data_IF_731852890434
#
_entry.id   IF_731852890434
#
_cell.length_a   1.000
_cell.length_b   1.000
_cell.length_c   1.000
_cell.angle_alpha   90.00
_cell.angle_beta   90.00
_cell.angle_gamma   90.00
#
_symmetry.space_group_name_H-M   'P 1'
#
loop_
_entity.id
_entity.type
_entity.pdbx_description
1 polymer ?
#
# COMPACT_ATOMS: atom_id res chain seq x y z
N UNK A 1 27.15 -43.09 5.70
CA UNK A 1 26.10 -43.47 6.87
C UNK A 1 25.77 -42.10 7.94
N UNK A 2 24.62 -42.13 8.34
CA UNK A 2 23.98 -41.25 9.16
C UNK A 2 24.25 -39.76 9.02
N UNK A 3 22.99 -39.10 8.89
CA UNK A 3 21.82 -39.07 9.93
C UNK A 3 22.41 -37.71 11.02
N UNK A 4 21.36 -36.97 11.17
CA UNK A 4 20.91 -35.56 12.14
C UNK A 4 21.26 -34.62 12.66
N UNK A 5 21.01 -33.61 12.18
CA UNK A 5 20.28 -32.52 12.62
C UNK A 5 19.03 -33.00 13.86
N UNK A 6 18.42 -32.05 15.00
CA UNK A 6 18.89 -30.95 15.04
C UNK A 6 18.36 -30.25 16.70
N UNK A 7 18.63 -29.19 17.04
CA UNK A 7 17.71 -27.96 18.17
C UNK A 7 18.20 -28.30 19.40
N UNK A 8 18.18 -26.88 19.91
CA UNK A 8 17.10 -26.94 20.33
C UNK A 8 16.54 -24.81 20.25
N UNK A 9 15.20 -25.03 20.54
CA UNK A 9 14.64 -23.16 20.74
C UNK A 9 14.49 -22.72 21.84
N UNK A 10 14.97 -21.18 21.96
CA UNK A 10 14.18 -20.77 23.16
C UNK A 10 13.67 -19.34 22.83
N UNK A 11 11.69 -19.74 22.94
CA UNK A 11 11.14 -18.34 22.83
C UNK A 11 10.61 -18.15 24.41
N UNK A 12 11.00 -17.16 24.42
CA UNK A 12 10.22 -16.53 25.78
C UNK A 12 8.68 -15.66 25.68
N UNK A 13 8.21 -16.55 26.65
CA UNK A 13 6.78 -16.68 26.48
C UNK A 13 6.97 -14.78 27.37
N UNK A 14 4.80 -14.39 27.42
CA UNK A 14 4.14 -14.16 28.45
C UNK A 14 2.63 -13.90 27.71
N UNK A 15 1.82 -14.34 28.58
CA UNK A 15 0.86 -14.86 29.19
C UNK A 15 -0.62 -15.23 28.04
N UNK A 16 -1.11 -16.75 28.87
CA UNK A 16 -2.26 -17.01 29.13
C UNK A 16 -1.72 -18.44 30.20
N UNK A 17 -2.99 -18.69 31.21
CA UNK A 17 -4.08 -18.42 31.63
C UNK A 17 -4.08 -18.77 33.28
N UNK A 18 -4.80 -17.85 34.12
CA UNK A 18 -5.02 -18.37 35.44
C UNK A 18 -6.27 -19.89 35.42
N UNK A 19 -6.12 -20.79 35.90
CA UNK A 19 -7.07 -21.67 36.70
C UNK A 19 -6.80 -23.06 36.96
N UNK A 20 -5.95 -22.97 37.99
CA UNK A 20 -6.00 -24.24 39.12
C UNK A 20 -7.57 -25.30 38.63
N UNK A 21 -7.85 -26.39 39.26
CA UNK A 21 -6.98 -27.44 39.86
C UNK A 21 -7.96 -28.75 39.58
N UNK A 22 -7.36 -30.17 39.28
CA UNK A 22 -7.55 -30.94 40.60
C UNK A 22 -6.67 -32.33 40.01
N UNK A 23 -6.97 -33.55 40.65
CA UNK A 23 -5.28 -34.55 40.44
C UNK A 23 -5.82 -35.53 39.79
N UNK A 24 -4.63 -35.96 39.56
CA UNK A 24 -4.59 -37.86 39.70
C UNK A 24 -5.01 -39.09 39.31
N UNK A 25 -3.97 -39.90 38.85
CA UNK A 25 -4.49 -40.83 37.56
C UNK A 25 -4.80 -42.27 38.64
N UNK A 26 -4.56 -43.20 37.11
CA UNK A 26 -3.92 -44.56 36.87
C UNK A 26 -4.74 -45.86 36.60
N UNK A 27 -3.67 -46.25 35.70
CA UNK A 27 -3.58 -47.29 35.14
C UNK A 27 -4.70 -48.21 34.22
N UNK A 28 -3.95 -48.71 32.97
CA UNK A 28 -4.45 -50.23 32.55
C UNK A 28 -5.68 -50.75 31.88
N UNK A 29 -5.52 -51.46 30.50
CA UNK A 29 -5.70 -52.65 30.13
C UNK A 29 -6.87 -52.69 28.79
N UNK A 30 -7.03 -53.22 28.04
CA UNK A 30 -7.54 -54.23 26.95
C UNK A 30 -9.04 -54.23 26.60
N UNK A 31 -9.29 -54.26 25.61
CA UNK A 31 -10.28 -55.16 24.48
C UNK A 31 -11.68 -54.93 25.20
N UNK A 32 -12.52 -54.93 24.32
CA UNK A 32 -13.69 -55.93 24.10
C UNK A 32 -15.17 -55.07 24.12
N UNK A 33 -15.71 -55.04 22.61
CA UNK A 33 -17.31 -54.64 22.17
C UNK A 33 -18.17 -55.03 23.59
N UNK A 34 -19.12 -54.24 23.33
CA UNK A 34 -20.34 -54.76 23.32
C UNK A 34 -21.64 -53.23 23.08
N UNK A 35 -22.84 -53.10 22.40
CA UNK A 35 -23.95 -52.62 22.20
C UNK A 35 -24.58 -52.39 22.99
N UNK A 36 -25.30 -51.43 23.92
CA UNK A 36 -27.07 -51.43 23.63
C UNK A 36 -27.40 -49.18 23.99
N UNK A 37 -28.38 -49.55 23.90
CA UNK A 37 -29.50 -48.16 23.24
C UNK A 37 -30.11 -47.60 24.73
N UNK A 38 -29.83 -46.47 25.22
CA UNK A 38 -31.43 -45.37 25.55
C UNK A 38 -31.37 -44.13 26.08
N UNK A 39 -32.54 -43.27 25.76
CA UNK A 39 -33.32 -42.08 25.75
C UNK A 39 -32.43 -40.91 26.77
N UNK A 40 -32.65 -40.08 25.97
CA UNK A 40 -33.59 -38.62 26.16
C UNK A 40 -34.43 -38.17 27.40
N UNK A 41 -34.13 -36.88 28.33
CA UNK A 41 -35.41 -35.86 28.67
C UNK A 41 -34.42 -34.73 29.04
N UNK A 42 -34.91 -33.57 27.85
CA UNK A 42 -35.95 -32.67 28.49
C UNK A 42 -35.92 -32.18 29.11
N UNK A 43 -35.48 -30.56 29.73
CA UNK A 43 -36.31 -29.57 30.77
C UNK A 43 -36.81 -28.49 30.05
N UNK A 44 -37.52 -27.92 30.79
CA UNK A 44 -38.72 -27.09 30.91
C UNK A 44 -37.80 -25.64 31.13
N UNK A 45 -38.39 -24.02 30.47
CA UNK A 45 -39.31 -23.25 30.08
C UNK A 45 -39.57 -22.45 31.48
N UNK A 46 -39.46 -21.11 30.94
CA UNK A 46 -39.68 -19.82 31.93
C UNK A 46 -39.02 -19.84 33.35
N UNK A 47 -39.14 -18.56 33.20
CA UNK A 47 -38.48 -17.61 32.76
C UNK A 47 -38.00 -15.99 33.25
N UNK A 48 -37.33 -15.08 32.76
CA UNK A 48 -37.22 -13.48 33.01
C UNK A 48 -36.76 -13.11 34.13
N UNK A 49 -35.34 -12.81 33.57
CA UNK A 49 -35.24 -10.96 34.25
C UNK A 49 -34.36 -10.31 32.94
N UNK A 50 -34.77 -9.93 31.92
CA UNK A 50 -34.02 -8.64 31.14
C UNK A 50 -32.87 -7.91 31.63
N UNK A 51 -31.89 -7.98 30.55
CA UNK A 51 -31.32 -7.02 29.31
C UNK A 51 -30.55 -6.22 29.90
N UNK A 52 -28.86 -6.17 29.20
CA UNK A 52 -27.93 -5.08 28.65
C UNK A 52 -27.16 -5.55 28.10
N UNK A 53 -26.80 -6.09 26.78
CA UNK A 53 -26.88 -5.07 25.72
C UNK A 53 -25.44 -5.85 24.92
N UNK A 54 -25.57 -7.04 24.29
CA UNK A 54 -24.77 -7.11 23.11
C UNK A 54 -24.30 -6.44 22.26
N UNK A 55 -22.99 -6.11 21.85
CA UNK A 55 -22.51 -6.37 20.55
C UNK A 55 -22.60 -7.14 19.64
N UNK A 56 -23.01 -7.46 18.11
CA UNK A 56 -23.41 -8.35 17.74
C UNK A 56 -22.11 -8.97 16.43
N UNK A 57 -22.17 -10.33 16.35
CA UNK A 57 -21.13 -10.98 15.67
C UNK A 57 -21.72 -10.22 13.95
N UNK A 58 -20.33 -10.46 13.59
CA UNK A 58 -19.93 -10.22 12.23
C UNK A 58 -20.73 -11.00 10.66
N UNK A 59 -20.79 -10.08 9.47
CA UNK A 59 -21.77 -10.41 8.92
C UNK A 59 -21.74 -11.39 7.69
N UNK A 60 -21.22 -13.13 7.87
CA UNK A 60 -20.66 -13.47 6.94
C UNK A 60 -21.15 -15.13 7.66
N UNK A 61 -22.80 -14.91 7.68
CA UNK A 61 -23.08 -16.84 7.45
C UNK A 61 -25.03 -16.61 7.35
N UNK A 62 -25.76 -16.66 6.58
CA UNK A 62 -27.03 -17.37 6.45
C UNK A 62 -27.48 -17.18 5.25
N UNK A 63 -27.13 -18.86 4.72
CA UNK A 63 -27.79 -19.17 3.74
C UNK A 63 -29.18 -19.38 3.84
N UNK A 64 -30.03 -19.92 2.49
CA UNK A 64 -31.47 -19.95 2.10
C UNK A 64 -32.08 -21.15 2.66
N UNK A 65 -33.28 -20.62 2.93
CA UNK A 65 -33.91 -21.47 3.48
C UNK A 65 -35.16 -21.43 2.78
N UNK A 66 -35.64 -22.43 1.46
CA UNK A 66 -37.03 -22.21 0.38
C UNK A 66 -37.58 -23.27 1.09
N UNK A 67 -39.25 -23.36 1.87
CA UNK A 67 -40.34 -23.36 2.42
C UNK A 67 -41.58 -22.62 1.12
N UNK A 68 -42.38 -23.64 0.82
CA UNK A 68 -43.12 -23.31 -0.46
C UNK A 68 -44.72 -22.17 0.61
N UNK A 69 -44.61 -21.91 0.11
CA UNK A 69 -45.86 -20.63 0.68
C UNK A 69 -47.15 -20.76 -0.89
N UNK A 70 -48.13 -20.94 0.36
CA UNK A 70 -49.40 -20.60 -0.26
C UNK A 70 -49.88 -19.21 -0.45
N UNK A 71 -50.86 -18.87 -1.43
CA UNK A 71 -51.46 -17.74 -2.05
C UNK A 71 -52.47 -17.20 -0.86
N UNK A 72 -51.82 -15.87 -0.29
CA UNK A 72 -53.53 -15.00 0.51
C UNK A 72 -52.60 -13.62 -0.25
N UNK A 73 -54.18 -13.09 -0.46
CA UNK A 73 -54.43 -11.59 -1.31
C UNK A 73 -53.78 -10.60 -0.96
N UNK A 74 -53.95 -9.72 -1.94
CA UNK A 74 -53.33 -8.44 -2.48
C UNK A 74 -54.08 -7.42 -1.16
N UNK A 75 -53.21 -6.29 -0.29
CA UNK A 75 -53.35 -4.91 -0.31
C UNK A 75 -52.03 -4.38 -0.48
N UNK A 76 -52.24 -2.80 -1.08
CA UNK A 76 -51.59 -2.24 -1.43
C UNK A 76 -51.41 -1.12 -0.34
N UNK A 77 -50.01 -1.08 -0.20
CA UNK A 77 -49.30 0.14 0.15
C UNK A 77 -47.87 -0.29 0.13
N UNK A 78 -46.76 -0.09 -0.70
CA UNK A 78 -45.26 -0.15 -0.84
C UNK A 78 -44.89 0.87 -0.94
N UNK A 79 -43.50 1.80 -0.38
CA UNK A 79 -42.75 2.48 -1.14
C UNK A 79 -42.75 3.80 -0.87
N UNK A 80 -41.66 3.91 0.02
CA UNK A 80 -40.70 5.22 0.40
C UNK A 80 -39.35 4.58 0.60
N UNK A 81 -39.28 4.11 1.85
CA UNK A 81 -38.08 3.56 2.93
C UNK A 81 -37.22 2.29 1.52
N UNK A 82 -37.93 1.72 0.68
CA UNK A 82 -37.19 0.59 0.37
C UNK A 82 -36.10 0.80 -1.12
N UNK A 83 -36.65 2.23 -1.31
CA UNK A 83 -35.92 2.44 -2.78
C UNK A 83 -34.47 3.39 -2.30
N UNK A 84 -34.50 4.02 -1.08
CA UNK A 84 -33.40 4.68 -0.78
C UNK A 84 -32.16 3.41 -0.48
N UNK A 85 -32.79 2.48 0.29
CA UNK A 85 -31.64 1.13 0.28
C UNK A 85 -31.07 0.91 -0.68
N UNK A 86 -31.74 0.75 -1.89
CA UNK A 86 -31.03 0.45 -3.10
C UNK A 86 -29.80 1.61 -3.85
N UNK A 87 -30.29 2.52 -3.75
CA UNK A 87 -29.55 3.67 -3.98
C UNK A 87 -28.10 3.95 -3.43
N UNK A 88 -28.02 3.77 -2.04
CA UNK A 88 -26.99 3.75 -1.36
C UNK A 88 -26.35 2.89 -1.42
N UNK A 89 -26.94 1.66 -1.74
CA UNK A 89 -26.34 0.13 -2.17
C UNK A 89 -25.63 0.04 -3.75
N UNK A 90 -26.61 0.77 -4.21
CA UNK A 90 -25.15 0.98 -5.64
C UNK A 90 -24.55 1.67 -5.59
N UNK A 91 -24.44 3.03 -4.77
CA UNK A 91 -23.62 3.57 -4.55
C UNK A 91 -22.43 2.82 -3.89
N UNK A 92 -22.77 2.31 -2.75
CA UNK A 92 -21.67 1.42 -1.60
C UNK A 92 -21.15 0.63 -2.90
N UNK A 93 -21.56 0.06 -3.71
CA UNK A 93 -21.18 -1.02 -5.05
C UNK A 93 -20.74 -0.68 -5.86
N UNK A 94 -20.76 0.34 -6.54
CA UNK A 94 -19.86 1.22 -7.08
C UNK A 94 -18.87 1.87 -6.79
N UNK A 95 -18.68 2.42 -5.56
CA UNK A 95 -17.60 2.74 -4.95
C UNK A 95 -15.91 1.76 -4.49
N UNK A 96 -17.00 0.14 -3.95
CA UNK A 96 -16.05 -0.89 -4.33
C UNK A 96 -15.77 -1.32 -5.66
N UNK A 97 -16.54 -0.94 -6.15
CA UNK A 97 -15.36 -1.26 -7.66
C UNK A 97 -14.54 -0.44 -8.24
N UNK A 98 -14.90 0.83 -7.89
CA UNK A 98 -14.14 1.99 -8.83
C UNK A 98 -13.52 2.86 -7.25
N UNK A 99 -12.47 2.24 -6.56
CA UNK A 99 -11.99 2.95 -5.86
C UNK A 99 -11.22 3.96 -5.53
N UNK A 100 -10.93 4.90 -7.23
CA UNK A 100 -10.64 5.86 -7.19
C UNK A 100 -12.25 7.06 -6.69
N UNK A 101 -13.21 6.77 -6.97
CA UNK A 101 -14.57 7.56 -6.43
C UNK A 101 -14.61 8.49 -5.60
N UNK A 102 -14.06 7.38 -4.35
CA UNK A 102 -14.03 8.39 -2.70
C UNK A 102 -13.16 9.03 -3.11
N UNK A 103 -11.83 9.33 -3.04
CA UNK A 103 -10.97 10.26 -3.22
C UNK A 103 -10.90 11.61 -4.74
N UNK A 104 -12.03 10.78 -5.99
CA UNK A 104 -12.33 11.81 -6.53
C UNK A 104 -13.56 12.47 -5.83
N UNK A 105 -14.41 12.46 -5.31
CA UNK A 105 -15.11 13.32 -4.81
C UNK A 105 -14.94 14.49 -3.63
N UNK A 106 -13.48 13.85 -2.91
CA UNK A 106 -12.71 14.68 -2.03
C UNK A 106 -12.28 15.86 -2.73
N UNK A 107 -12.03 15.31 -4.19
CA UNK A 107 -11.20 16.39 -4.55
C UNK A 107 -12.04 17.33 -5.35
N UNK A 108 -13.19 16.95 -6.37
CA UNK A 108 -14.35 17.65 -6.49
C UNK A 108 -15.20 18.81 -5.66
N UNK A 109 -15.48 18.19 -4.27
CA UNK A 109 -15.81 19.14 -3.05
C UNK A 109 -14.92 20.14 -2.66
N UNK A 110 -13.57 19.92 -2.81
CA UNK A 110 -12.71 20.52 -2.81
C UNK A 110 -12.56 21.97 -3.53
N UNK A 111 -12.28 21.44 -4.95
CA UNK A 111 -12.06 22.42 -6.06
C UNK A 111 -13.79 23.09 -5.86
N UNK A 112 -14.66 22.67 -6.06
CA UNK A 112 -16.41 23.35 -6.12
C UNK A 112 -16.21 24.11 -5.04
N UNK A 113 -15.78 24.08 -3.22
CA UNK A 113 -15.73 25.05 -2.64
C UNK A 113 -14.92 26.05 -3.31
N UNK A 114 -13.52 26.22 -3.49
CA UNK A 114 -12.77 26.55 -4.41
C UNK A 114 -13.29 27.74 -5.05
N UNK A 115 -14.28 26.87 -6.05
CA UNK A 115 -14.51 27.89 -7.21
C UNK A 115 -15.78 28.96 -6.91
N UNK A 116 -16.81 28.43 -5.35
CA UNK A 116 -17.64 29.74 -5.25
C UNK A 116 -16.91 31.13 -4.87
N UNK A 117 -15.47 31.37 -4.07
CA UNK A 117 -14.65 32.04 -3.67
C UNK A 117 -13.16 32.14 -4.07
N UNK A 118 -12.81 32.07 -5.88
CA UNK A 118 -12.15 31.65 -6.12
C UNK A 118 -10.49 33.28 -5.30
N UNK A 119 -10.39 33.12 -4.43
CA UNK A 119 -9.00 33.84 -3.71
C UNK A 119 -8.41 33.88 -2.51
N UNK A 120 -7.41 34.04 -2.31
CA UNK A 120 -6.83 34.18 -1.27
C UNK A 120 -7.59 33.92 0.03
N UNK A 121 -8.77 34.06 0.78
CA UNK A 121 -9.21 34.35 1.65
C UNK A 121 -9.79 33.10 1.92
N UNK A 122 -10.02 32.38 0.47
CA UNK A 122 -10.71 31.29 0.45
C UNK A 122 -10.09 29.71 1.78
N UNK A 123 -10.28 29.42 2.82
CA UNK A 123 -10.08 28.51 3.78
C UNK A 123 -8.99 27.51 2.72
N UNK A 124 -9.75 27.20 1.31
CA UNK A 124 -9.41 26.05 0.29
C UNK A 124 -8.42 26.26 -0.08
N UNK A 125 -7.99 27.71 -0.11
CA UNK A 125 -6.97 28.03 -0.54
C UNK A 125 -5.64 27.21 -0.65
N UNK A 126 -5.54 27.41 0.54
CA UNK A 126 -4.05 27.00 1.52
C UNK A 126 -4.08 25.11 0.97
N UNK A 127 -5.38 24.56 0.99
CA UNK A 127 -4.64 23.26 0.80
C UNK A 127 -4.33 22.69 -0.96
N UNK A 128 -4.81 23.73 -1.65
CA UNK A 128 -4.34 23.94 -3.37
C UNK A 128 -3.12 24.36 -3.41
N UNK A 129 -2.42 25.46 -2.95
CA UNK A 129 -1.92 26.40 -3.46
C UNK A 129 -0.75 26.40 -2.53
N UNK A 130 0.48 26.84 -2.86
CA UNK A 130 1.51 27.08 -1.59
C UNK A 130 1.00 28.23 -1.14
N UNK A 131 1.35 27.98 0.53
CA UNK A 131 1.20 29.01 1.48
C UNK A 131 2.27 29.73 1.69
N UNK A 132 2.02 31.18 2.81
CA UNK A 132 3.14 31.91 3.16
C UNK A 132 4.11 32.37 1.77
N UNK A 133 3.39 32.64 1.03
CA UNK A 133 4.05 33.79 0.12
C UNK A 133 5.01 35.07 0.83
N UNK A 134 6.16 35.34 0.54
CA UNK A 134 6.71 36.47 0.74
C UNK A 134 6.56 37.54 -0.13
N UNK A 135 6.45 39.01 0.49
CA UNK A 135 6.40 40.46 -0.19
C UNK A 135 7.79 39.84 -1.30
N UNK A 136 7.04 40.52 -2.33
CA UNK A 136 8.76 40.79 -3.43
C UNK A 136 9.61 41.62 -2.94
N UNK A 137 10.76 41.30 -3.32
CA UNK A 137 11.65 42.22 -2.81
C UNK A 137 12.05 43.17 -3.71
N UNK A 138 11.52 44.30 -2.84
CA UNK A 138 12.01 46.13 -4.17
C UNK A 138 12.92 46.10 -4.56
N UNK A 139 14.11 45.38 -3.86
CA UNK A 139 15.70 46.13 -4.39
C UNK A 139 15.75 44.64 -5.69
N UNK A 140 15.11 44.08 -5.95
CA UNK A 140 15.46 42.88 -6.89
C UNK A 140 13.70 42.36 -7.65
N UNK A 141 13.48 43.27 -8.51
CA UNK A 141 12.02 42.52 -8.78
C UNK A 141 11.78 41.60 -9.96
N UNK A 142 13.13 41.34 -10.45
CA UNK A 142 13.14 40.07 -10.99
C UNK A 142 13.65 38.70 -10.67
N UNK A 143 13.24 38.82 -9.30
CA UNK A 143 13.74 37.04 -8.31
C UNK A 143 12.51 37.10 -8.29
N UNK A 144 12.74 35.31 -8.19
CA UNK A 144 11.53 34.28 -8.22
C UNK A 144 10.98 34.45 -7.02
N UNK A 145 9.45 34.42 -6.76
CA UNK A 145 8.92 34.14 -5.69
C UNK A 145 9.20 33.50 -4.23
N UNK A 146 9.65 34.04 -3.48
CA UNK A 146 9.93 32.99 -2.28
C UNK A 146 8.64 32.94 -1.13
N UNK A 147 8.78 31.46 -0.65
CA UNK A 147 7.78 31.06 0.45
C UNK A 147 8.52 30.92 1.85
N UNK A 148 7.71 31.15 2.42
CA UNK A 148 8.45 30.77 3.71
C UNK A 148 7.82 29.55 4.20
N UNK A 149 8.21 29.08 5.59
CA UNK A 149 7.22 27.69 5.95
C UNK A 149 6.25 27.57 6.98
N UNK A 150 4.85 26.70 7.12
CA UNK A 150 4.55 26.43 8.27
C UNK A 150 2.99 25.24 8.44
N UNK A 151 2.47 26.08 9.36
CA UNK A 151 1.72 24.13 9.66
C UNK A 151 0.44 24.58 8.37
N UNK A 152 0.10 25.62 7.81
CA UNK A 152 -0.77 25.66 6.52
C UNK A 152 0.05 24.00 5.25
N UNK A 153 1.62 24.12 5.27
CA UNK A 153 2.18 23.36 4.71
C UNK A 153 1.20 21.80 5.38
N UNK A 154 1.07 21.19 6.09
CA UNK A 154 0.25 20.02 6.01
C UNK A 154 -0.87 20.00 5.69
N UNK A 155 -1.09 20.90 5.68
CA UNK A 155 -2.92 21.09 4.39
C UNK A 155 -2.89 20.83 3.36
N UNK A 156 -1.94 21.62 2.78
CA UNK A 156 -1.56 20.95 1.45
C UNK A 156 -0.62 20.06 1.14
N UNK A 157 -0.33 19.44 1.85
CA UNK A 157 0.55 17.71 2.11
C UNK A 157 -0.71 16.93 1.92
N UNK A 158 -1.60 17.05 2.87
CA UNK A 158 -2.84 16.13 3.04
C UNK A 158 -3.82 16.58 2.10
N UNK A 159 -3.88 17.18 1.44
CA UNK A 159 -5.02 17.34 0.42
C UNK A 159 -4.01 16.86 -0.93
N UNK A 160 -2.83 16.96 -1.31
CA UNK A 160 -1.98 16.52 -2.36
C UNK A 160 -2.22 15.16 -2.10
N UNK A 161 -1.65 14.26 -0.85
CA UNK A 161 -2.24 13.26 -0.83
C UNK A 161 -3.06 12.04 -1.52
N UNK A 162 -4.75 12.72 -1.24
CA UNK A 162 -5.84 12.57 -1.71
C UNK A 162 -5.63 12.69 -3.07
N UNK A 163 -5.39 13.91 -3.61
CA UNK A 163 -5.42 13.53 -5.00
C UNK A 163 -4.25 12.62 -5.50
N UNK A 164 -3.22 12.43 -5.33
CA UNK A 164 -2.46 11.26 -5.36
C UNK A 164 -2.65 9.72 -5.13
N UNK A 165 -3.62 9.60 -4.03
CA UNK A 165 -4.72 8.44 -4.10
C UNK A 165 -5.81 8.35 -5.05
N UNK A 166 -6.34 9.39 -5.51
CA UNK A 166 -6.91 9.49 -6.93
C UNK A 166 -6.23 8.93 -8.05
N UNK A 167 -4.98 9.88 -8.24
CA UNK A 167 -4.77 9.34 -9.34
C UNK A 167 -3.60 8.12 -9.85
N UNK A 168 -3.58 7.72 -8.69
CA UNK A 168 -3.08 6.00 -8.58
C UNK A 168 -4.06 5.29 -8.52
N UNK A 169 -5.25 5.64 -8.19
CA UNK A 169 -6.69 4.19 -8.21
C UNK A 169 -6.85 4.73 -9.81
N UNK A 170 -6.95 6.08 -10.28
CA UNK A 170 -7.24 6.24 -11.61
C UNK A 170 -6.38 5.72 -12.84
N UNK A 171 -4.83 6.14 -12.61
CA UNK A 171 -3.99 5.60 -13.87
C UNK A 171 -4.29 3.96 -13.30
N UNK A 172 -4.48 3.06 -12.53
CA UNK A 172 -3.98 1.58 -12.42
C UNK A 172 -5.11 1.12 -12.79
N UNK A 173 -6.83 1.43 -12.93
CA UNK A 173 -7.86 1.15 -13.26
C UNK A 173 -8.17 1.44 -15.13
N UNK A 174 -8.25 2.41 -14.91
CA UNK A 174 -8.30 3.05 -16.27
C UNK A 174 -7.43 3.05 -17.77
N UNK A 175 -5.95 3.15 -17.31
CA UNK A 175 -5.09 3.35 -18.42
C UNK A 175 -3.89 1.97 -18.16
N UNK A 176 -3.43 1.47 -16.60
CA UNK A 176 -2.68 0.18 -16.54
C UNK A 176 -3.05 -0.88 -16.85
N UNK A 177 -4.45 -0.94 -16.40
CA UNK A 177 -5.42 -2.35 -16.17
C UNK A 177 -5.44 -3.08 -17.72
N UNK A 178 -6.26 -2.05 -18.94
CA UNK A 178 -6.42 -2.19 -20.46
C UNK A 178 -4.96 -2.77 -20.66
N UNK A 179 -3.75 -1.77 -20.31
CA UNK A 179 -2.67 -1.62 -21.00
C UNK A 179 -1.90 -3.55 -20.79
N UNK A 180 -2.25 -3.84 -19.35
CA UNK A 180 -1.39 -4.92 -19.31
C UNK A 180 -2.64 -6.69 -19.24
N UNK A 181 -3.94 -6.12 -20.10
CA UNK A 181 -4.22 -7.22 -20.65
C UNK A 181 -3.94 -7.07 -22.07
N UNK A 182 -3.39 -5.83 -22.57
CA UNK A 182 -2.98 -5.88 -23.96
C UNK A 182 -1.84 -6.89 -24.16
N UNK A 183 -0.68 -6.81 -23.02
CA UNK A 183 0.71 -7.07 -22.90
C UNK A 183 0.25 -8.57 -22.64
N UNK A 184 -0.90 -9.12 -22.95
CA UNK A 184 -0.75 -10.67 -22.34
C UNK A 184 -0.55 -11.26 -20.92
N UNK A 185 -0.85 -10.45 -19.93
CA UNK A 185 -0.57 -10.94 -18.98
C UNK A 185 -2.05 -11.53 -18.26
N UNK A 186 -1.98 -12.59 -18.08
CA UNK A 186 -3.41 -13.45 -17.52
C UNK A 186 -3.80 -12.90 -16.23
N UNK A 187 -2.72 -13.61 -15.21
CA UNK A 187 -2.75 -14.02 -13.60
C UNK A 187 -3.07 -12.65 -12.84
N UNK A 188 -4.46 -12.52 -11.91
CA UNK A 188 -4.66 -11.11 -11.74
C UNK A 188 -4.04 -10.61 -10.68
N UNK A 189 -3.06 -11.97 -10.12
CA UNK A 189 -2.01 -11.48 -8.91
C UNK A 189 -1.17 -10.67 -9.81
N UNK A 190 -0.67 -10.39 -11.22
CA UNK A 190 0.40 -10.67 -11.98
C UNK A 190 0.06 -9.54 -12.76
N UNK A 191 -0.97 -8.89 -13.21
CA UNK A 191 -1.84 -7.83 -13.40
C UNK A 191 -1.56 -6.63 -12.69
N UNK A 192 -1.82 -6.87 -10.80
CA UNK A 192 -1.94 -6.10 -9.71
C UNK A 192 -0.70 -5.46 -9.69
N UNK A 193 0.73 -6.82 -9.44
CA UNK A 193 1.96 -5.96 -9.58
C UNK A 193 2.33 -5.46 -11.08
N UNK A 194 2.28 -5.86 -11.81
CA UNK A 194 2.71 -4.98 -12.97
C UNK A 194 2.13 -3.71 -13.24
N UNK A 195 0.73 -3.46 -12.63
CA UNK A 195 0.01 -2.11 -12.40
C UNK A 195 0.66 -1.38 -11.77
N UNK A 196 1.20 -1.68 -10.36
CA UNK A 196 1.63 -0.82 -8.99
C UNK A 196 3.13 -0.39 -9.49
N UNK A 197 4.02 -1.86 -10.19
CA UNK A 197 5.56 -0.81 -10.63
C UNK A 197 5.40 -0.08 -12.27
N UNK A 198 4.24 0.01 -12.66
CA UNK A 198 3.94 0.76 -13.77
C UNK A 198 3.83 1.92 -13.65
N UNK A 199 2.62 1.61 -12.67
CA UNK A 199 2.71 3.54 -11.79
C UNK A 199 3.64 3.86 -11.34
N UNK A 200 4.38 3.29 -10.71
CA UNK A 200 5.60 3.81 -9.84
C UNK A 200 6.50 4.43 -10.65
N UNK A 201 6.69 3.70 -11.67
CA UNK A 201 7.91 4.08 -12.76
C UNK A 201 7.38 5.38 -14.04
N UNK A 202 5.96 5.52 -14.14
CA UNK A 202 5.17 6.46 -14.58
C UNK A 202 5.69 7.95 -13.39
N UNK A 203 5.12 7.39 -12.36
CA UNK A 203 5.38 8.34 -11.23
C UNK A 203 6.49 8.97 -11.16
N UNK A 204 7.54 8.13 -11.04
CA UNK A 204 9.58 8.39 -10.95
C UNK A 204 9.66 8.88 -12.49
N UNK A 205 9.03 8.57 -13.34
CA UNK A 205 9.42 9.00 -14.80
C UNK A 205 9.26 10.60 -14.95
N UNK A 206 8.11 11.02 -14.04
CA UNK A 206 7.88 12.77 -14.23
C UNK A 206 8.86 13.39 -13.08
N UNK A 207 8.40 12.61 -11.69
CA UNK A 207 8.92 13.41 -10.75
C UNK A 207 10.45 13.51 -10.62
N UNK A 208 11.32 12.32 -11.25
CA UNK A 208 12.44 12.49 -11.19
C UNK A 208 13.52 13.58 -11.88
N UNK A 209 12.99 13.57 -13.43
CA UNK A 209 13.47 14.74 -14.19
C UNK A 209 13.07 16.36 -13.40
N UNK A 210 12.02 16.41 -12.63
CA UNK A 210 11.19 17.74 -12.38
C UNK A 210 12.29 17.39 -10.98
N UNK A 211 12.91 16.98 -10.24
CA UNK A 211 13.91 17.06 -9.28
C UNK A 211 14.91 17.33 -9.73
N UNK A 212 15.40 16.70 -10.47
CA UNK A 212 16.50 17.10 -11.11
C UNK A 212 16.52 18.79 -11.89
N UNK A 213 15.64 19.01 -12.46
CA UNK A 213 15.56 20.50 -12.58
C UNK A 213 15.41 21.65 -11.23
N UNK A 214 15.00 20.97 -10.09
CA UNK A 214 14.82 21.68 -9.10
C UNK A 214 16.18 22.09 -8.67
N UNK A 215 16.65 20.70 -8.04
CA UNK A 215 18.11 20.83 -7.98
C UNK A 215 19.15 21.37 -8.83
N UNK A 216 19.02 21.90 -10.28
CA UNK A 216 19.89 23.07 -10.79
C UNK A 216 19.77 24.38 -10.40
N UNK A 217 18.95 24.42 -9.91
CA UNK A 217 18.29 26.12 -9.63
C UNK A 217 19.23 26.27 -8.02
N UNK A 218 19.53 25.28 -7.17
CA UNK A 218 20.15 24.89 -6.06
C UNK A 218 21.27 24.97 -6.08
N UNK A 219 22.38 25.53 -5.07
CA UNK A 219 23.63 24.66 -5.07
C UNK A 219 24.41 23.78 -4.47
N UNK A 220 23.06 23.03 -4.35
CA UNK A 220 22.90 21.40 -4.52
C UNK A 220 23.67 20.09 -5.56
N UNK A 221 23.20 21.32 -6.85
CA UNK A 221 23.35 20.91 -8.07
C UNK A 221 24.40 20.00 -8.14
N UNK A 222 24.20 18.78 -8.74
CA UNK A 222 25.30 17.69 -8.91
C UNK A 222 25.78 17.01 -7.30
N UNK A 223 25.06 17.00 -6.65
CA UNK A 223 25.11 16.61 -5.27
C UNK A 223 26.18 17.47 -4.82
N UNK A 224 26.12 18.51 -4.71
CA UNK A 224 27.35 19.32 -4.21
C UNK A 224 27.60 19.38 -2.59
N UNK A 225 27.94 18.85 -1.44
CA UNK A 225 27.39 18.63 -0.43
C UNK A 225 27.96 20.10 0.38
N UNK A 226 28.57 20.59 -0.28
CA UNK A 226 29.39 22.00 0.23
C UNK A 226 27.58 23.09 0.25
N UNK A 227 27.25 22.99 -0.49
CA UNK A 227 26.05 23.86 -0.89
C UNK A 227 24.39 23.14 -0.29
N UNK A 228 24.45 22.15 0.65
CA UNK A 228 23.57 21.74 1.90
C UNK A 228 23.93 22.60 3.03
N UNK A 229 25.10 22.84 3.06
CA UNK A 229 25.12 23.99 5.03
C UNK A 229 25.98 25.45 4.25
N UNK A 230 25.81 25.67 2.96
CA UNK A 230 26.37 26.98 2.66
C UNK A 230 24.92 28.13 2.65
N UNK A 231 25.04 29.27 3.33
CA UNK A 231 23.83 30.40 3.95
C UNK A 231 22.66 29.09 4.82
N UNK A 232 22.96 28.34 5.59
CA UNK A 232 22.37 27.74 6.47
C UNK A 232 21.80 28.69 7.63
N UNK A 233 20.74 28.78 7.93
CA UNK A 233 19.38 28.39 7.52
C UNK A 233 18.89 28.70 6.49
N UNK A 234 18.66 27.69 6.00
CA UNK A 234 17.65 27.97 4.68
C UNK A 234 15.89 28.17 4.94
N UNK A 235 15.38 29.19 5.40
CA UNK A 235 14.05 29.36 5.74
C UNK A 235 12.98 29.47 4.94
N UNK A 236 13.65 30.11 3.36
CA UNK A 236 12.47 30.17 1.90
C UNK A 236 13.28 29.50 1.20
N UNK A 237 12.17 29.13 0.51
CA UNK A 237 12.63 28.21 -0.82
C UNK A 237 11.55 29.21 -2.05
N UNK A 238 12.19 29.21 -3.51
CA UNK A 238 11.54 29.18 -4.37
C UNK A 238 9.92 28.06 -4.84
N UNK A 239 9.23 29.02 -5.96
CA UNK A 239 7.88 28.36 -5.68
C UNK A 239 8.11 26.56 -6.07
N UNK A 240 8.95 26.35 -7.13
CA UNK A 240 8.88 25.19 -7.36
C UNK A 240 9.63 24.30 -6.77
N UNK A 241 10.92 24.45 -5.93
CA UNK A 241 11.13 23.71 -5.20
C UNK A 241 10.50 23.30 -3.87
N UNK A 242 9.69 24.57 -3.26
CA UNK A 242 8.93 24.24 -2.12
C UNK A 242 7.38 23.24 -2.68
N UNK A 243 7.28 22.86 -4.25
CA UNK A 243 5.82 22.65 -4.13
C UNK A 243 6.66 21.11 -4.57
N UNK A 244 7.82 20.95 -5.16
CA UNK A 244 8.36 19.41 -5.50
C UNK A 244 8.65 19.04 -4.11
N UNK A 245 9.44 19.84 -3.19
CA UNK A 245 9.43 19.13 -1.70
C UNK A 245 8.05 18.73 -1.19
N UNK A 246 7.05 19.77 -1.34
CA UNK A 246 5.54 18.85 -0.14
C UNK A 246 5.08 18.30 -0.85
N UNK A 247 5.09 17.93 -2.46
CA UNK A 247 4.51 17.36 -3.30
C UNK A 247 4.96 15.79 -2.98
N UNK A 248 6.88 15.59 -2.87
CA UNK A 248 7.01 14.29 -2.58
C UNK A 248 6.77 13.80 -0.97
N UNK A 249 6.26 14.45 -0.05
CA UNK A 249 5.97 14.82 1.11
C UNK A 249 4.53 13.93 1.18
N UNK A 250 3.75 14.63 0.27
CA UNK A 250 2.24 13.89 0.06
C UNK A 250 2.61 13.03 -0.36
N UNK A 251 2.99 12.21 -1.55
CA UNK A 251 3.83 10.51 -2.18
C UNK A 251 4.07 9.79 -1.40
N UNK A 252 4.76 10.22 -0.07
CA UNK A 252 5.62 9.08 0.66
C UNK A 252 4.34 8.82 1.83
N UNK A 253 4.04 10.14 2.04
CA UNK A 253 2.71 10.00 3.11
C UNK A 253 1.63 8.95 2.60
N UNK A 254 1.35 9.06 1.01
CA UNK A 254 0.71 8.93 0.71
C UNK A 254 0.74 6.84 0.66
N UNK A 255 1.95 6.68 0.39
CA UNK A 255 2.65 4.86 0.72
C UNK A 255 2.42 4.60 1.84
N UNK A 256 2.60 5.53 2.94
CA UNK A 256 2.55 5.18 3.60
C UNK A 256 1.49 4.90 4.28
N UNK A 257 0.18 5.51 3.77
CA UNK A 257 -1.36 4.96 4.50
C UNK A 257 -1.37 3.99 3.44
N UNK A 258 -0.98 3.93 2.44
CA UNK A 258 -1.06 2.28 1.45
C UNK A 258 -0.31 1.43 2.48
N UNK A 259 0.42 1.22 2.60
CA UNK A 259 0.68 -0.27 3.48
C UNK A 259 0.40 0.08 4.83
N UNK A 260 0.07 1.28 6.01
CA UNK A 260 -0.99 1.05 7.17
C UNK A 260 -1.99 0.42 7.23
N UNK A 261 -2.92 0.83 5.73
CA UNK A 261 -4.07 0.19 5.75
C UNK A 261 -4.39 -1.36 5.54
N UNK A 262 -3.20 -1.77 4.92
CA UNK A 262 -3.34 -3.21 4.59
C UNK A 262 -3.34 -3.25 3.39
N UNK A 263 -3.69 -2.14 1.91
CA UNK A 263 -4.62 -2.20 0.86
C UNK A 263 -3.29 -2.96 -0.19
N UNK A 264 -1.88 -3.38 0.26
CA UNK A 264 -1.04 -3.94 -0.31
C UNK A 264 -1.11 -5.64 0.80
N UNK A 265 -0.60 -6.36 -0.09
CA UNK A 265 -0.75 -7.98 0.67
C UNK A 265 0.84 -7.71 1.54
N UNK A 266 1.29 -7.99 2.67
CA UNK A 266 2.30 -7.88 3.30
C UNK A 266 3.45 -8.29 2.29
N UNK A 267 4.19 -8.39 2.36
CA UNK A 267 5.72 -8.44 1.40
C UNK A 267 6.81 -9.45 2.75
N UNK A 268 7.36 -10.45 1.77
CA UNK A 268 8.63 -11.01 3.18
C UNK A 268 9.24 -10.08 3.65
N UNK A 269 9.41 -8.75 3.52
CA UNK A 269 10.18 -7.29 3.62
C UNK A 269 9.87 -6.65 4.34
N UNK A 270 8.37 -6.98 4.79
CA UNK A 270 7.26 -6.00 5.09
C UNK A 270 7.62 -5.48 6.65
N UNK A 271 8.48 -5.75 7.72
CA UNK A 271 9.05 -5.08 8.52
C UNK A 271 9.97 -4.18 8.48
N UNK A 272 11.06 -4.30 7.51
CA UNK A 272 11.93 -3.62 6.87
C UNK A 272 11.63 -2.52 5.84
N UNK A 273 10.40 -2.89 5.19
CA UNK A 273 9.84 -1.58 4.75
C UNK A 273 9.08 -0.63 5.37
N UNK A 274 8.19 -1.00 6.27
CA UNK A 274 7.88 -0.17 7.28
C UNK A 274 8.88 0.70 8.20
N UNK A 275 10.00 -0.23 8.50
CA UNK A 275 11.44 0.61 9.12
C UNK A 275 11.46 1.56 8.11
N UNK A 276 11.65 1.72 6.65
CA UNK A 276 11.90 2.61 5.90
C UNK A 276 10.80 3.79 5.80
N UNK A 277 9.79 3.28 5.98
CA UNK A 277 8.93 4.37 6.15
C UNK A 277 8.91 5.52 7.33
N UNK A 278 9.10 4.79 8.38
CA UNK A 278 9.12 5.07 9.26
C UNK A 278 10.75 6.25 9.14
N UNK A 279 11.65 5.94 8.76
CA UNK A 279 13.03 6.46 8.42
C UNK A 279 13.11 7.75 7.63
N UNK A 280 11.93 7.53 6.42
CA UNK A 280 11.56 8.22 5.30
C UNK A 280 10.69 9.18 5.62
N UNK A 281 9.64 8.98 6.77
CA UNK A 281 9.12 9.95 7.13
C UNK A 281 9.48 10.87 7.90
N UNK A 282 10.47 10.63 8.88
CA UNK A 282 11.60 11.18 10.04
C UNK A 282 12.12 11.90 9.16
N UNK A 283 13.01 11.63 7.83
CA UNK A 283 13.87 12.63 7.34
C UNK A 283 13.40 13.28 6.68
N UNK A 284 12.06 13.50 5.91
CA UNK A 284 10.96 14.75 5.60
C UNK A 284 10.70 15.66 6.43
N UNK A 285 9.80 15.09 7.46
CA UNK A 285 9.73 15.87 8.27
C UNK A 285 10.22 16.83 9.21
N UNK A 286 11.39 16.44 9.53
CA UNK A 286 12.53 16.94 10.51
C UNK A 286 13.39 17.79 9.58
N UNK A 287 14.02 17.18 8.30
CA UNK A 287 15.02 18.08 7.25
C UNK A 287 13.76 19.36 7.00
N UNK A 288 12.61 19.46 6.54
CA UNK A 288 11.53 20.42 6.42
C UNK A 288 11.35 21.30 7.48
N UNK A 289 11.41 20.63 9.40
CA UNK A 289 10.92 21.65 10.40
C UNK A 289 12.64 22.58 10.63
N UNK A 290 13.33 21.81 10.28
CA UNK A 290 14.80 21.73 10.87
C UNK A 290 15.72 22.71 9.54
N UNK A 291 14.99 22.86 8.60
CA UNK A 291 15.84 23.80 7.54
C UNK A 291 16.83 22.87 6.58
N UNK A 292 16.83 21.54 6.37
CA UNK A 292 18.29 20.55 6.13
C UNK A 292 17.26 20.23 4.40
N UNK A 293 16.76 21.38 3.88
CA UNK A 293 15.69 20.44 2.83
C UNK A 293 16.43 20.68 1.45
N UNK A 294 17.84 21.42 1.66
CA UNK A 294 18.65 20.82 0.48
C UNK A 294 19.46 19.85 0.96
N UNK A 295 19.52 19.15 1.77
CA UNK A 295 20.12 17.51 1.99
C UNK A 295 18.42 16.76 2.03
N UNK A 296 17.96 16.88 2.47
CA UNK A 296 16.52 16.07 1.84
C UNK A 296 16.12 16.40 0.12
N UNK A 297 16.67 16.93 -0.33
CA UNK A 297 16.47 17.29 -2.07
C UNK A 297 16.88 15.92 -2.45
N UNK A 298 18.70 16.34 -1.83
CA UNK A 298 19.62 15.34 -2.56
C UNK A 298 19.11 13.61 -2.04
N UNK A 299 18.73 13.62 -1.25
CA UNK A 299 18.31 11.99 -0.93
C UNK A 299 16.84 12.01 -1.59
N UNK A 300 15.74 12.58 -2.04
CA UNK A 300 14.94 12.52 -2.79
C UNK A 300 15.39 12.36 -4.50
N UNK A 301 16.26 13.05 -4.81
CA UNK A 301 16.15 12.89 -6.11
C UNK A 301 16.87 11.45 -6.39
N UNK A 302 18.31 10.93 -5.55
CA UNK A 302 18.55 9.79 -5.67
C UNK A 302 17.53 8.83 -5.38
N UNK A 303 17.21 8.70 -4.80
CA UNK A 303 15.61 7.73 -4.70
C UNK A 303 14.66 7.84 -5.66
N UNK A 304 13.88 8.52 -6.21
CA UNK A 304 13.30 8.57 -7.04
C UNK A 304 14.22 8.42 -8.41
N UNK A 305 15.41 8.49 -8.94
CA UNK A 305 15.65 8.09 -9.87
C UNK A 305 16.00 6.63 -9.89
N UNK A 306 16.51 5.70 -8.82
CA UNK A 306 16.87 4.61 -8.86
C UNK A 306 15.81 3.96 -8.60
N UNK A 307 14.88 4.59 -7.82
CA UNK A 307 13.40 3.77 -8.35
C UNK A 307 12.63 3.60 -9.22
N UNK A 308 12.37 4.18 -10.23
CA UNK A 308 12.34 4.02 -11.80
C UNK A 308 12.89 3.70 -12.66
N UNK A 309 14.22 3.02 -12.34
CA UNK A 309 15.06 2.16 -12.73
C UNK A 309 14.44 0.55 -11.95
N UNK A 310 14.46 0.64 -10.87
CA UNK A 310 13.71 -0.56 -10.00
C UNK A 310 12.46 -0.54 -10.67
N UNK A 311 11.46 -0.06 -10.64
CA UNK A 311 10.01 -0.36 -11.41
C UNK A 311 10.11 -0.97 -12.89
N UNK A 312 10.96 -0.01 -13.72
CA UNK A 312 10.78 0.23 -14.58
C UNK A 312 11.55 -1.78 -15.07
N UNK A 313 12.77 -2.46 -14.40
CA UNK A 313 13.14 -3.70 -14.59
C UNK A 313 12.09 -4.33 -14.28
N UNK A 314 11.17 -4.55 -12.91
CA UNK A 314 9.96 -5.09 -12.94
C UNK A 314 9.21 -5.29 -13.91
N UNK A 315 8.58 -3.94 -14.41
CA UNK A 315 7.78 -3.89 -15.56
C UNK A 315 8.05 -4.85 -16.71
N UNK A 316 9.25 -4.62 -16.83
CA UNK A 316 9.82 -5.19 -18.30
C UNK A 316 10.35 -6.91 -17.84
N UNK A 317 10.52 -7.31 -16.94
CA UNK A 317 10.19 -8.34 -16.57
C UNK A 317 8.92 -9.24 -16.48
N UNK A 318 7.70 -8.61 -15.77
CA UNK A 318 6.58 -8.86 -16.36
C UNK A 318 5.89 -8.93 -17.27
N UNK A 319 6.23 -8.27 -18.82
CA UNK A 319 5.74 -8.13 -20.04
C UNK A 319 7.15 -9.56 -20.93
N UNK A 320 8.03 -10.34 -20.14
CA UNK A 320 9.01 -11.16 -20.42
C UNK A 320 9.75 -10.35 -21.78
N UNK A 321 10.18 -9.57 -21.48
CA UNK A 321 11.22 -8.28 -22.37
C UNK A 321 12.22 -9.09 -22.75
N UNK A 322 12.71 -8.86 -24.34
CA UNK A 322 14.55 -9.68 -24.08
C UNK A 322 15.71 -8.87 -23.39
N UNK A 323 15.18 -7.41 -23.13
CA UNK A 323 16.15 -6.66 -22.91
C UNK A 323 16.30 -6.54 -20.67
N UNK A 324 15.81 -7.47 -20.15
CA UNK A 324 15.33 -7.41 -18.95
C UNK A 324 17.19 -7.88 -18.51
N UNK A 325 18.01 -8.45 -18.84
CA UNK A 325 19.08 -8.74 -17.97
C UNK A 325 20.02 -7.46 -18.35
N UNK A 326 20.29 -6.80 -19.41
CA UNK A 326 20.99 -5.64 -19.68
C UNK A 326 20.59 -4.55 -19.12
N UNK A 327 18.71 -4.29 -18.80
CA UNK A 327 18.34 -3.58 -17.92
C UNK A 327 18.34 -3.28 -16.80
N UNK A 328 18.83 -4.70 -16.29
CA UNK A 328 19.19 -5.20 -14.67
C UNK A 328 19.96 -4.78 -14.19
N UNK A 329 21.00 -5.31 -15.24
CA UNK A 329 22.80 -4.84 -14.88
C UNK A 329 22.32 -3.15 -14.32
N UNK A 330 21.98 -2.59 -15.45
CA UNK A 330 21.70 -0.97 -15.42
C UNK A 330 21.11 -0.12 -14.31
N UNK A 331 19.85 -1.41 -13.91
CA UNK A 331 19.77 -0.81 -12.41
C UNK A 331 20.89 -0.85 -11.50
N UNK A 332 21.20 -2.22 -11.34
CA UNK A 332 22.18 -2.74 -10.03
C UNK A 332 23.40 -0.84 -10.28
N UNK A 333 23.97 -0.65 -11.37
CA UNK A 333 24.62 0.72 -11.83
C UNK A 333 24.17 1.64 -10.51
N UNK A 334 23.16 1.92 -11.09
CA UNK A 334 22.51 2.96 -10.46
C UNK A 334 21.85 3.31 -9.52
N UNK A 335 21.84 1.93 -9.21
CA UNK A 335 21.59 1.59 -7.74
C UNK A 335 22.54 1.91 -6.72
N UNK A 336 24.16 1.20 -7.10
CA UNK A 336 24.95 1.04 -6.60
C UNK A 336 25.53 2.90 -6.41
N UNK A 337 25.40 3.14 -7.28
CA UNK A 337 26.13 4.68 -7.21
C UNK A 337 25.22 5.81 -6.36
N UNK A 338 23.79 5.93 -7.00
CA UNK A 338 23.22 6.88 -6.12
C UNK A 338 22.74 6.13 -5.29
N UNK A 339 22.40 5.33 -4.40
CA UNK A 339 22.05 4.71 -2.80
C UNK A 339 22.69 4.12 -2.39
N UNK A 340 24.05 4.32 -2.35
CA UNK A 340 25.56 4.18 -2.15
C UNK A 340 26.63 5.18 -1.75
N UNK A 341 26.85 5.35 -3.19
CA UNK A 341 28.24 6.08 -3.24
C UNK A 341 27.85 7.10 -3.05
N UNK A 342 26.52 7.99 -3.55
CA UNK A 342 26.35 9.67 -2.89
C UNK A 342 25.10 9.53 -1.80
N UNK A 343 24.64 8.85 -1.29
CA UNK A 343 24.90 8.29 0.43
C UNK A 343 25.87 8.57 1.28
N UNK A 344 27.05 7.87 0.67
CA UNK A 344 27.94 7.89 1.72
C UNK A 344 28.75 9.18 1.57
N UNK A 345 28.98 9.86 0.27
CA UNK A 345 29.30 11.25 0.50
C UNK A 345 28.29 12.31 1.25
N UNK A 346 27.23 12.52 1.12
CA UNK A 346 26.20 12.85 2.17
C UNK A 346 26.75 12.90 3.47
N UNK A 347 26.90 10.94 3.79
CA UNK A 347 27.19 10.85 5.10
C UNK A 347 28.46 11.63 5.73
N UNK A 348 29.30 11.25 4.49
CA UNK A 348 31.02 11.83 5.03
C UNK A 348 31.10 13.32 4.48
N UNK A 349 30.05 14.08 4.20
CA UNK A 349 29.70 15.09 4.83
C UNK A 349 29.57 15.77 6.28
N UNK A 350 28.91 15.06 6.46
CA UNK A 350 28.42 15.35 7.71
C UNK A 350 29.37 14.95 9.18
N UNK A 351 30.48 14.73 8.78
CA UNK A 351 32.19 14.63 9.41
C UNK A 351 33.24 15.65 8.96
N UNK A 352 32.91 16.07 7.63
CA UNK A 352 33.86 17.21 7.29
C UNK A 352 33.68 18.24 6.80
N UNK A 353 32.24 18.58 6.75
CA UNK A 353 31.85 19.90 5.94
C UNK A 353 30.59 20.43 7.09
N UNK A 354 30.04 19.54 7.86
CA UNK A 354 28.46 19.78 8.73
C UNK A 354 29.70 21.20 9.82
N UNK A 355 30.45 21.02 10.37
CA UNK A 355 31.04 22.19 11.14
C UNK A 355 31.68 23.28 10.47
N UNK A 356 32.37 23.25 9.84
CA UNK A 356 33.28 23.80 8.99
C UNK A 356 32.70 25.14 7.83
N UNK A 357 31.69 24.80 7.10
CA UNK A 357 30.79 25.24 6.10
C UNK A 357 29.15 26.20 6.73
N UNK A 358 29.90 27.30 7.17
CA UNK A 358 28.45 28.27 7.82
C UNK A 358 28.27 27.96 8.62
N UNK A 359 27.58 28.71 9.80
CA UNK A 359 27.45 28.78 11.40
C UNK A 359 27.11 27.69 12.22
N UNK A 360 27.78 27.05 13.13
CA UNK A 360 27.71 26.10 13.64
C UNK A 360 27.20 26.46 15.39
N UNK A 361 26.44 26.84 15.61
CA UNK A 361 25.49 27.02 16.57
C UNK A 361 24.42 27.14 16.81
N UNK A 362 23.40 26.84 17.99
CA UNK A 362 21.99 26.70 18.08
C UNK A 362 21.58 27.92 18.78
N UNK A 363 20.76 28.12 18.22
CA UNK A 363 20.14 29.78 18.49
C UNK A 363 18.36 30.00 17.57
N UNK A 364 17.40 29.84 18.58
CA UNK A 364 16.10 29.58 18.44
C UNK A 364 15.67 30.46 18.23
N UNK A 365 15.86 31.80 17.96
CA UNK A 365 15.75 33.07 18.03
C UNK A 365 16.04 33.03 16.12
N UNK A 366 16.98 32.88 15.55
CA UNK A 366 17.36 33.34 14.00
C UNK A 366 17.00 31.99 13.42
N UNK A 367 16.68 30.80 14.42
CA UNK A 367 16.12 29.68 13.87
C UNK A 367 17.59 29.01 12.97
N UNK A 368 18.59 28.65 13.68
CA UNK A 368 19.44 28.56 13.49
C UNK A 368 19.55 26.87 14.64
N UNK A 369 19.63 25.88 13.62
CA UNK A 369 19.47 24.86 13.59
C UNK A 369 20.74 23.68 13.92
N UNK A 370 21.56 24.07 13.44
CA UNK A 370 23.13 23.52 13.01
C UNK A 370 24.17 23.32 14.38
N UNK A 371 23.64 22.39 14.96
CA UNK A 371 24.26 21.91 16.21
C UNK A 371 24.95 20.56 16.41
N UNK A 372 25.60 20.08 17.26
CA UNK A 372 25.82 18.81 17.36
C UNK A 372 24.38 17.84 18.04
N UNK A 373 23.86 17.96 18.57
CA UNK A 373 22.50 17.35 18.48
C UNK A 373 21.80 17.24 16.93
N UNK A 374 21.33 17.93 15.91
CA UNK A 374 21.21 18.04 14.92
C UNK A 374 22.00 16.79 13.93
N UNK A 375 23.34 17.14 14.00
CA UNK A 375 24.09 15.92 13.86
C UNK A 375 23.92 15.25 13.92
N UNK A 376 24.31 14.41 15.13
CA UNK A 376 23.67 13.00 15.51
C UNK A 376 22.12 12.54 15.05
N UNK A 377 21.31 13.29 15.02
CA UNK A 377 19.83 12.90 14.59
C UNK A 377 20.37 12.26 12.96
N UNK A 378 20.80 13.67 12.04
CA UNK A 378 21.00 13.68 10.94
C UNK A 378 21.47 12.38 10.51
N UNK A 379 22.94 12.28 10.67
CA UNK A 379 23.64 11.38 11.14
C UNK A 379 23.01 9.70 11.19
N UNK A 380 21.97 9.68 12.38
CA UNK A 380 21.17 8.61 12.57
C UNK A 380 20.07 8.18 11.48
N UNK A 381 19.54 9.22 10.89
CA UNK A 381 18.61 8.59 10.31
C UNK A 381 18.90 8.34 8.59
N UNK A 382 20.21 9.22 8.16
CA UNK A 382 20.87 8.87 7.08
C UNK A 382 21.84 7.31 7.10
N UNK A 383 22.28 6.70 7.95
CA UNK A 383 23.04 5.95 8.49
C UNK A 383 22.18 4.31 8.30
N UNK A 384 20.91 5.22 9.17
CA UNK A 384 19.75 4.04 9.29
C UNK A 384 19.10 3.66 7.69
N UNK A 385 18.96 4.89 7.22
CA UNK A 385 18.76 4.73 5.64
C UNK A 385 19.39 3.73 4.61
N UNK A 386 20.90 4.20 4.88
CA UNK A 386 22.12 3.53 4.53
C UNK A 386 22.02 2.27 4.77
N UNK A 387 21.48 1.80 5.76
CA UNK A 387 21.63 0.40 6.31
C UNK A 387 20.51 -0.55 5.61
N UNK A 388 19.24 -0.07 5.09
CA UNK A 388 18.06 -0.16 4.54
C UNK A 388 18.35 -0.69 3.29
N UNK A 389 19.08 0.23 2.43
CA UNK A 389 19.58 0.41 0.91
C UNK A 389 20.67 -0.84 0.76
N UNK A 390 21.50 -1.51 2.04
CA UNK A 390 22.42 -2.36 1.94
C UNK A 390 21.74 -3.68 2.18
N UNK A 391 20.65 -3.93 2.99
CA UNK A 391 20.09 -5.02 2.77
C UNK A 391 19.44 -5.08 1.63
N UNK A 392 18.78 -3.81 0.86
CA UNK A 392 18.04 -4.69 -0.34
C UNK A 392 19.31 -4.65 -1.09
N UNK A 393 20.33 -4.34 -1.49
CA UNK A 393 21.93 -4.39 -2.01
C UNK A 393 22.18 -5.85 -2.30
N UNK A 394 21.91 -6.37 -0.47
CA UNK A 394 22.24 -8.20 -0.78
C UNK A 394 21.55 -8.91 -1.84
N UNK A 395 19.80 -8.41 -1.90
CA UNK A 395 18.89 -8.99 -2.83
C UNK A 395 19.02 -8.73 -3.81
N UNK A 396 19.35 -7.62 -4.34
CA UNK A 396 19.67 -7.54 -5.66
C UNK A 396 20.83 -7.95 -6.05
N UNK A 397 21.99 -8.15 -5.56
CA UNK A 397 23.10 -9.21 -5.86
C UNK A 397 22.56 -10.58 -6.06
N UNK A 398 21.18 -11.24 -5.26
CA UNK A 398 20.81 -12.33 -4.67
C UNK A 398 20.23 -12.80 -5.84
N UNK A 399 19.70 -11.91 -6.10
CA UNK A 399 18.77 -11.92 -7.53
C UNK A 399 19.52 -11.84 -9.20
N UNK A 400 20.84 -11.42 -9.02
CA UNK A 400 21.93 -11.58 -10.02
C UNK A 400 22.74 -12.58 -10.41
N UNK A 401 23.15 -13.20 -8.92
CA UNK A 401 23.72 -14.35 -9.07
C UNK A 401 22.64 -15.11 -9.59
N UNK A 402 21.22 -15.18 -9.10
CA UNK A 402 20.49 -16.32 -10.28
C UNK A 402 19.98 -16.17 -11.20
N UNK A 403 20.28 -14.93 -11.63
CA UNK A 403 19.93 -14.61 -12.91
C UNK A 403 21.18 -15.19 -13.96
N UNK A 404 22.38 -14.83 -13.59
CA UNK A 404 23.65 -15.80 -14.23
C UNK A 404 23.96 -16.72 -14.23
N UNK A 405 23.62 -17.83 -12.81
CA UNK A 405 23.57 -18.99 -13.03
C UNK A 405 22.66 -20.23 -12.95
N UNK A 406 21.41 -19.75 -13.11
CA UNK A 406 19.81 -20.46 -13.73
C UNK A 406 18.77 -19.77 -14.48
N UNK A 407 19.36 -18.37 -15.58
CA UNK A 407 18.65 -17.72 -16.21
C UNK A 407 17.55 -17.27 -15.83
N UNK A 408 17.14 -17.04 -14.29
CA UNK A 408 15.78 -17.09 -14.08
C UNK A 408 15.77 -15.45 -13.56
N UNK A 409 15.28 -15.16 -13.83
CA UNK A 409 15.08 -13.61 -13.64
C UNK A 409 14.17 -12.96 -12.39
N UNK A 410 13.30 -14.27 -11.97
CA UNK A 410 12.56 -14.14 -10.75
C UNK A 410 13.15 -13.86 -9.06
N UNK A 411 11.83 -12.43 -9.00
CA UNK A 411 12.53 -11.83 -7.38
C UNK A 411 11.59 -13.05 -6.62
N UNK A 412 12.13 -13.85 -5.66
CA UNK A 412 11.91 -14.50 -4.39
C UNK A 412 11.01 -13.67 -3.49
N UNK A 413 11.19 -12.36 -3.44
CA UNK A 413 10.59 -11.44 -2.53
C UNK A 413 9.06 -10.94 -2.67
N UNK A 414 9.09 -11.52 -4.31
CA UNK A 414 7.28 -11.28 -4.64
C UNK A 414 6.73 -12.54 -5.23
N UNK A 415 7.45 -13.29 -5.19
CA UNK A 415 6.51 -14.81 -5.59
C UNK A 415 6.30 -15.94 -4.71
N UNK A 416 6.06 -15.85 -3.02
CA UNK A 416 5.05 -16.03 -2.38
C UNK A 416 3.58 -15.33 -2.92
N UNK A 417 3.36 -14.42 -3.45
CA UNK A 417 2.33 -13.79 -3.47
C UNK A 417 2.11 -14.07 -5.30
N UNK A 418 2.20 -14.21 -6.35
CA UNK A 418 2.00 -14.83 -7.38
C UNK A 418 1.02 -16.38 -7.30
N UNK A 419 1.94 -17.15 -6.67
CA UNK A 419 2.02 -18.15 -5.99
C UNK A 419 0.58 -18.62 -4.97
N UNK A 420 0.22 -17.79 -4.26
CA UNK A 420 -0.74 -17.46 -2.97
C UNK A 420 -1.63 -17.22 -4.12
N UNK A 421 -2.06 -16.55 -5.00
CA UNK A 421 -3.07 -15.79 -5.50
C UNK A 421 -3.58 -16.48 -6.31
N UNK A 422 -2.52 -17.14 -7.64
CA UNK A 422 -2.76 -17.85 -7.94
C UNK A 422 -3.70 -19.97 -7.62
N UNK A 423 -2.75 -19.85 -6.35
CA UNK A 423 -3.72 -20.80 -5.77
C UNK A 423 -5.02 -20.71 -4.70
N UNK A 424 -5.24 -19.91 -4.33
CA UNK A 424 -6.45 -19.23 -3.82
C UNK A 424 -7.43 -19.20 -5.28
N UNK A 425 -7.34 -18.79 -6.41
CA UNK A 425 -8.14 -18.80 -7.60
C UNK A 425 -8.08 -20.16 -8.61
N UNK A 426 -7.36 -20.85 -8.20
CA UNK A 426 -7.29 -21.76 -8.88
C UNK A 426 -8.36 -23.10 -7.78
N UNK A 427 -8.68 -22.96 -6.83
CA UNK A 427 -8.77 -23.49 -5.43
C UNK A 427 -10.44 -23.19 -5.53
N UNK A 428 -10.80 -21.88 -5.62
CA UNK A 428 -12.30 -21.34 -6.21
C UNK A 428 -12.81 -21.60 -7.23
N UNK A 429 -11.84 -21.80 -8.51
CA UNK A 429 -12.52 -22.44 -9.98
C UNK A 429 -12.57 -23.40 -10.05
N UNK A 430 -11.80 -24.62 -9.25
CA UNK A 430 -11.79 -25.84 -9.00
C UNK A 430 -13.26 -26.33 -7.94
N UNK A 431 -13.52 -25.30 -6.87
CA UNK A 431 -14.83 -25.47 -5.94
C UNK A 431 -15.58 -24.75 -6.80
N UNK A 432 -16.26 -23.88 -7.28
CA UNK A 432 -17.13 -23.79 -8.62
C UNK A 432 -17.14 -24.76 -9.84
N UNK A 433 -16.43 -25.89 -10.09
CA UNK A 433 -16.35 -26.39 -11.20
C UNK A 433 -16.91 -27.67 -9.99
N UNK A 434 -16.62 -28.18 -8.93
CA UNK A 434 -17.69 -29.38 -7.95
C UNK A 434 -18.36 -28.72 -7.90
N UNK A 435 -19.41 -27.47 -7.92
CA UNK A 435 -20.65 -27.47 -7.61
C UNK A 435 -21.19 -27.52 -8.67
N UNK A 436 -20.94 -26.91 -9.38
CA UNK A 436 -21.85 -27.62 -10.90
C UNK A 436 -21.59 -28.69 -10.87
N UNK A 437 -20.82 -29.94 -10.65
CA UNK A 437 -21.10 -31.01 -11.07
C UNK A 437 -22.14 -31.77 -9.97
N UNK A 438 -22.22 -31.56 -9.04
CA UNK A 438 -22.74 -32.12 -7.96
C UNK A 438 -24.56 -31.18 -8.26
N UNK A 439 -25.30 -30.26 -9.00
CA UNK A 439 -26.33 -29.64 -9.07
C UNK A 439 -26.60 -30.74 -10.26
N UNK A 440 -25.63 -31.43 -11.47
CA UNK A 440 -25.80 -32.37 -12.29
C UNK A 440 -26.58 -33.44 -12.40
N UNK A 441 -26.90 -34.06 -10.99
CA UNK A 441 -27.28 -35.63 -10.45
C UNK A 441 -28.55 -35.76 -9.92
N UNK A 442 -29.90 -35.31 -10.31
CA UNK A 442 -30.51 -35.52 -9.76
C UNK A 442 -31.82 -35.87 -10.61
N UNK A 443 -31.91 -36.51 -11.48
CA UNK A 443 -33.61 -36.88 -11.94
C UNK A 443 -33.18 -38.31 -12.80
N UNK A 444 -33.84 -38.95 -12.28
CA UNK A 444 -33.82 -40.70 -12.66
C UNK A 444 -34.23 -41.59 -11.96
N UNK A 445 -35.59 -41.78 -12.08
CA UNK A 445 -36.37 -43.04 -11.90
C UNK A 445 -37.45 -43.24 -11.07
N UNK A 446 -39.08 -43.17 -10.84
CA UNK A 446 -39.84 -43.98 -10.48
C UNK A 446 -40.81 -44.48 -11.43
N UNK A 447 -41.00 -45.63 -11.30
CA UNK A 447 -41.45 -47.02 -11.83
C UNK A 447 -42.93 -47.12 -11.72
N UNK A 448 -43.24 -47.22 -13.19
CA UNK A 448 -44.88 -48.17 -12.62
C UNK A 448 -44.85 -48.94 -13.70
N UNK A 449 -45.97 -50.27 -13.65
CA UNK A 449 -46.10 -51.36 -14.57
C UNK A 449 -47.18 -51.38 -15.85
N UNK A 450 -47.43 -51.88 -16.46
CA UNK A 450 -47.89 -52.16 -17.93
C UNK A 450 -49.56 -52.25 -17.80
N UNK A 451 -50.02 -51.49 -18.77
CA UNK A 451 -52.02 -51.94 -19.06
C UNK A 451 -52.10 -52.07 -20.47
N UNK A 452 -52.35 -52.54 -21.09
CA UNK A 452 -53.35 -52.69 -21.95
C UNK A 452 -53.60 -52.03 -23.31
N UNK A 453 -53.69 -52.31 -24.27
CA UNK A 453 -54.53 -51.78 -25.86
C UNK A 453 -56.01 -51.73 -25.78
N UNK A 454 -56.67 -50.63 -26.53
CA UNK A 454 -57.15 -51.34 -27.54
C UNK A 454 -57.13 -50.24 -28.69
N UNK A 455 -56.40 -50.86 -29.84
CA UNK A 455 -57.55 -50.93 -30.99
C UNK A 455 -58.33 -49.76 -31.79
N UNK A 456 -58.06 -49.73 -33.28
CA UNK A 456 -58.40 -49.32 -34.08
C UNK A 456 -57.94 -47.44 -34.27
N UNK A 457 -57.93 -47.17 -35.59
CA UNK A 457 -57.69 -47.80 -37.30
C UNK A 457 -57.38 -46.72 -37.82
N UNK A 458 -57.27 -46.23 -39.20
CA UNK A 458 -57.72 -45.92 -40.31
C UNK A 458 -56.67 -44.40 -40.45
N UNK A 459 -55.56 -44.35 -41.49
CA UNK A 459 -55.80 -43.79 -43.27
C UNK A 459 -56.10 -43.00 -43.25
N UNK A 460 -54.96 -42.04 -44.23
CA UNK A 460 -54.25 -42.13 -44.75
C UNK A 460 -52.98 -40.98 -44.91
#
# INVERSE_FOLDING_TARGET
>A
MADSEPFPLLNTSVDQLHSVVDHSPNTSRTTTTTTTTTRRRKSSALGQDIRAGDTGPALATYGAIDGPITPTESTKRLSKRRRARGGLSRIRQAMTRHTYLVPALIVAITAALYAVKPNDSNPVHRFIFLSYRLPPDPANPGVPAQYGKGLWDIAFVSFYTVVLTFTREFVMQELLRPLARAAGIRSRGKQARFMEQMYTAIYFGCLGPAGLYVMSKTPVWYYNTRGMYEDFPHMTHEAGFKFYYLFQAAYWAQQAIVLLLGMEKPRKDFKELVGHHIVSLALIGLSYRFHFTYMGLAVYSTHDISDFFLATSKVLNYIDSPIVGPYFFLFMCVWIYLRHFINLKIILSLFTEYTTVGPFELNWATQQYKCTLSQYITLGLLASLQALNLFWLFYIFRIAYRFLRYDIAEDDRSDAEATDVDDETEKRRKKALADDKSNGRASGRSSSAPRARPANGHTK
#
